data_IF_541741942486
#
_entry.id   IF_541741942486
#
_cell.length_a   1.000
_cell.length_b   1.000
_cell.length_c   1.000
_cell.angle_alpha   90.00
_cell.angle_beta   90.00
_cell.angle_gamma   90.00
#
_symmetry.space_group_name_H-M   'P 1'
#
loop_
_entity.id
_entity.type
_entity.pdbx_description
1 polymer ?
#
# COMPACT_ATOMS: atom_id res chain seq x y z
N UNK A 1 54.55 6.35 37.38
CA UNK A 1 54.99 7.37 36.07
C UNK A 1 54.17 5.97 35.00
N UNK A 2 52.82 6.74 34.45
CA UNK A 2 53.29 6.87 33.23
C UNK A 2 52.87 5.21 32.31
N UNK A 3 51.69 4.96 31.68
CA UNK A 3 50.96 5.44 31.00
C UNK A 3 49.73 4.93 30.60
N UNK A 4 48.09 5.52 30.74
CA UNK A 4 46.95 5.13 30.22
C UNK A 4 47.48 5.37 29.04
N UNK A 5 46.26 3.96 28.39
CA UNK A 5 46.43 4.26 26.89
C UNK A 5 44.90 3.39 26.64
N UNK A 6 43.68 4.36 27.02
CA UNK A 6 42.35 4.17 26.75
C UNK A 6 42.40 4.23 25.13
N UNK A 7 41.38 2.79 24.71
CA UNK A 7 41.55 2.47 23.69
C UNK A 7 39.80 2.76 23.18
N UNK A 8 39.42 3.72 22.90
CA UNK A 8 37.95 4.49 22.51
C UNK A 8 37.90 3.39 21.26
N UNK A 9 36.54 2.80 21.30
CA UNK A 9 36.18 1.48 20.12
C UNK A 9 34.78 2.91 20.24
N UNK A 10 35.02 3.78 19.07
CA UNK A 10 33.96 4.23 18.51
C UNK A 10 33.84 4.44 16.92
N UNK A 11 32.59 4.28 16.73
CA UNK A 11 32.10 4.19 15.06
C UNK A 11 32.39 2.57 14.48
N UNK A 12 31.40 1.73 14.21
CA UNK A 12 30.65 1.65 13.46
C UNK A 12 28.89 1.26 14.34
N UNK A 13 28.23 1.86 14.80
CA UNK A 13 26.67 1.21 14.94
C UNK A 13 26.30 1.00 13.26
N UNK A 14 25.14 -0.49 13.08
CA UNK A 14 24.76 -0.80 11.78
C UNK A 14 23.83 0.48 11.39
N UNK A 15 23.76 0.89 10.87
CA UNK A 15 22.75 1.57 9.88
C UNK A 15 21.48 0.56 9.75
N UNK A 16 21.19 -0.48 10.08
CA UNK A 16 20.29 -1.46 10.42
C UNK A 16 19.08 -1.26 11.59
N UNK A 17 18.96 0.38 12.22
CA UNK A 17 17.69 0.83 12.92
C UNK A 17 16.41 0.86 12.09
N UNK A 18 16.31 0.65 10.95
CA UNK A 18 15.24 0.97 10.36
C UNK A 18 14.70 -0.25 9.52
N UNK A 19 14.99 -1.71 9.58
CA UNK A 19 14.19 -2.32 9.20
C UNK A 19 13.68 -3.22 10.30
N UNK A 20 13.81 -3.48 11.72
CA UNK A 20 13.16 -4.21 12.35
C UNK A 20 11.44 -3.53 12.51
N UNK A 21 11.18 -2.91 11.92
CA UNK A 21 9.64 -2.34 12.34
C UNK A 21 8.73 -2.78 11.04
N UNK A 22 9.82 -3.25 9.85
CA UNK A 22 8.58 -4.16 9.36
C UNK A 22 7.87 -5.47 9.10
N UNK A 23 8.67 -6.56 10.46
CA UNK A 23 8.38 -7.89 10.75
C UNK A 23 6.86 -8.32 11.53
N UNK A 24 6.74 -7.26 11.92
CA UNK A 24 5.56 -7.32 13.05
C UNK A 24 3.97 -6.98 12.43
N UNK A 25 3.93 -6.53 11.18
CA UNK A 25 2.34 -6.03 11.23
C UNK A 25 2.29 -7.56 9.85
N UNK A 26 0.93 -7.93 10.94
CA UNK A 26 0.33 -8.62 9.98
C UNK A 26 -0.71 -8.33 8.53
N UNK A 27 -0.49 -9.00 7.66
CA UNK A 27 -0.75 -8.17 6.68
C UNK A 27 -2.04 -8.24 6.37
N UNK A 28 -3.05 -7.69 5.54
CA UNK A 28 -4.23 -7.98 5.16
C UNK A 28 -4.48 -8.06 3.66
N UNK A 29 -5.20 -8.70 3.52
CA UNK A 29 -5.37 -9.71 2.01
C UNK A 29 -7.06 -8.91 1.57
N UNK A 30 -7.13 -8.30 0.23
CA UNK A 30 -8.50 -7.75 -0.10
C UNK A 30 -8.43 -8.66 -1.89
N UNK A 31 -9.49 -9.06 -2.32
CA UNK A 31 -9.52 -9.24 -3.48
C UNK A 31 -10.66 -7.59 -4.37
N UNK A 32 -9.95 -7.67 -5.16
CA UNK A 32 -10.69 -6.43 -5.77
C UNK A 32 -11.09 -6.74 -7.11
N UNK A 33 -12.17 -5.96 -8.01
CA UNK A 33 -11.88 -6.40 -9.17
C UNK A 33 -12.15 -5.02 -10.12
N UNK A 34 -10.74 -4.88 -10.44
CA UNK A 34 -10.68 -3.56 -11.15
C UNK A 34 -11.12 -3.30 -12.34
N UNK A 35 -11.65 -2.21 -12.76
CA UNK A 35 -12.04 -1.75 -13.96
C UNK A 35 -11.19 -1.10 -14.62
N UNK A 36 -10.84 -1.19 -16.06
CA UNK A 36 -10.28 -0.53 -17.02
C UNK A 36 -9.83 1.14 -16.25
N UNK A 37 -8.78 1.69 -17.39
CA UNK A 37 -8.71 3.52 -16.73
C UNK A 37 -9.62 4.53 -17.04
N UNK A 38 -10.54 4.34 -17.31
CA UNK A 38 -11.19 5.42 -17.40
C UNK A 38 -13.03 5.04 -17.35
N UNK A 39 -13.38 6.33 -16.72
CA UNK A 39 -15.19 6.23 -16.91
C UNK A 39 -16.01 5.53 -15.93
N UNK A 40 -15.17 5.11 -14.66
CA UNK A 40 -15.59 4.07 -13.84
C UNK A 40 -16.26 5.05 -12.88
N UNK A 41 -18.03 4.92 -12.57
CA UNK A 41 -18.46 5.65 -11.55
C UNK A 41 -18.78 4.75 -10.45
N UNK A 42 -18.66 3.40 -10.56
CA UNK A 42 -18.97 2.87 -9.47
C UNK A 42 -17.99 1.38 -9.49
N UNK A 43 -17.57 0.96 -8.12
CA UNK A 43 -16.70 0.02 -8.35
C UNK A 43 -15.30 0.56 -8.69
N UNK A 44 -14.62 -0.48 -8.40
CA UNK A 44 -13.15 -0.43 -8.72
C UNK A 44 -12.68 0.27 -9.60
N UNK A 45 -11.61 1.02 -10.10
CA UNK A 45 -10.79 1.32 -11.14
C UNK A 45 -9.03 1.05 -10.89
N UNK A 46 -8.49 0.75 -11.66
CA UNK A 46 -7.42 0.65 -12.08
C UNK A 46 -6.19 1.16 -12.92
N UNK A 47 -5.13 2.09 -12.58
CA UNK A 47 -4.41 2.94 -13.52
C UNK A 47 -2.90 2.60 -13.18
N UNK A 48 -2.28 2.41 -14.51
CA UNK A 48 -0.65 2.55 -14.36
C UNK A 48 -1.00 3.85 -14.42
N UNK A 49 0.76 4.12 -13.09
CA UNK A 49 0.97 5.94 -13.80
C UNK A 49 1.61 5.80 -15.34
N UNK A 50 1.45 7.14 -15.59
CA UNK A 50 2.43 6.98 -17.41
C UNK A 50 3.45 7.49 -17.06
N UNK A 51 4.26 7.91 -16.11
CA UNK A 51 5.13 8.29 -16.02
C UNK A 51 6.03 7.80 -14.66
N UNK A 52 7.13 6.97 -14.63
CA UNK A 52 8.23 7.02 -13.46
C UNK A 52 8.88 7.94 -13.01
N UNK A 53 8.84 8.29 -11.85
CA UNK A 53 9.36 9.43 -11.57
C UNK A 53 10.70 9.45 -10.80
N UNK A 54 11.85 10.19 -10.51
CA UNK A 54 13.31 9.52 -10.81
C UNK A 54 13.00 9.34 -9.27
N UNK A 55 12.35 9.18 -7.98
CA UNK A 55 12.38 8.85 -6.60
C UNK A 55 11.73 7.40 -6.50
N UNK A 56 11.13 6.64 -7.75
CA UNK A 56 10.75 5.73 -8.03
C UNK A 56 11.00 4.59 -8.66
N UNK A 57 11.14 3.46 -8.11
CA UNK A 57 11.66 2.20 -8.79
C UNK A 57 11.14 1.39 -9.82
N UNK A 58 10.07 1.80 -9.74
CA UNK A 58 9.22 1.19 -10.66
C UNK A 58 7.71 2.58 -11.54
N UNK A 59 6.70 1.93 -11.85
CA UNK A 59 5.54 2.89 -12.28
C UNK A 59 4.91 2.78 -11.20
N UNK A 60 4.23 3.83 -10.23
CA UNK A 60 3.08 3.50 -9.30
C UNK A 60 1.50 3.11 -10.18
N UNK A 61 0.86 1.98 -9.26
CA UNK A 61 -0.67 1.81 -9.90
C UNK A 61 -1.46 2.22 -8.77
N UNK A 62 -2.34 2.86 -9.30
CA UNK A 62 -3.30 3.10 -8.47
C UNK A 62 -4.73 2.31 -8.49
N UNK A 63 -5.99 2.30 -7.36
CA UNK A 63 -6.77 1.63 -7.16
C UNK A 63 -7.77 2.53 -6.99
N UNK A 64 -8.98 2.93 -7.77
CA UNK A 64 -9.76 3.88 -6.91
C UNK A 64 -10.86 3.27 -6.94
N UNK A 65 -11.84 3.38 -5.75
CA UNK A 65 -12.85 3.30 -5.36
C UNK A 65 -13.63 4.40 -5.54
N UNK A 66 -14.97 4.28 -6.71
CA UNK A 66 -15.77 5.62 -6.52
C UNK A 66 -17.26 4.30 -6.46
N UNK A 67 -17.87 5.35 -5.80
CA UNK A 67 -19.26 5.29 -5.78
C UNK A 67 -20.17 6.31 -5.92
N UNK A 68 -20.59 6.80 -6.93
CA UNK A 68 -21.41 8.03 -7.74
C UNK A 68 -22.57 8.31 -6.56
N UNK A 69 -23.81 7.08 -6.52
CA UNK A 69 -24.64 6.49 -5.50
C UNK A 69 -24.49 6.85 -3.99
N UNK A 70 -23.34 6.95 -3.56
CA UNK A 70 -22.98 7.00 -1.63
C UNK A 70 -21.86 8.20 -2.08
N UNK A 71 -21.62 8.67 -3.15
CA UNK A 71 -20.61 9.90 -3.20
C UNK A 71 -19.53 9.83 -2.44
N UNK A 72 -18.88 8.85 -2.64
CA UNK A 72 -17.25 8.17 -2.23
C UNK A 72 -16.47 8.14 -2.64
N UNK A 73 -15.20 8.43 -2.78
CA UNK A 73 -13.78 7.74 -3.27
C UNK A 73 -12.85 8.18 -2.30
N UNK A 74 -12.47 6.87 -2.63
CA UNK A 74 -11.18 6.42 -2.11
C UNK A 74 -9.90 6.09 -3.32
N UNK A 75 -8.62 6.31 -2.77
CA UNK A 75 -7.21 5.43 -3.94
C UNK A 75 -6.53 5.15 -2.84
N UNK A 76 -6.27 3.81 -3.35
CA UNK A 76 -5.00 3.01 -2.54
C UNK A 76 -4.20 3.13 -3.47
N UNK A 77 -2.77 3.49 -3.26
CA UNK A 77 -1.66 3.63 -4.06
C UNK A 77 -0.73 2.43 -3.89
N UNK A 78 -0.42 1.51 -4.94
CA UNK A 78 1.08 0.73 -4.82
C UNK A 78 2.35 2.01 -5.58
N UNK A 79 3.11 2.23 -4.59
CA UNK A 79 4.15 3.06 -4.96
C UNK A 79 5.80 2.71 -4.26
N UNK A 80 6.37 2.04 -5.28
CA UNK A 80 7.82 1.35 -4.72
C UNK A 80 8.50 2.76 -5.09
N UNK A 81 9.25 3.10 -3.88
CA UNK A 81 10.51 4.54 -3.47
C UNK A 81 11.84 3.98 -3.51
N UNK A 82 12.38 4.59 -4.69
CA UNK A 82 13.73 4.52 -4.50
C UNK A 82 14.23 5.28 -3.66
N UNK A 83 14.78 4.82 -1.77
CA UNK A 83 14.82 4.84 -0.50
C UNK A 83 15.76 5.93 -0.44
N UNK A 84 17.20 6.07 -1.64
CA UNK A 84 18.12 6.69 -2.00
C UNK A 84 18.00 7.93 -2.23
N UNK A 85 16.79 7.97 -3.40
CA UNK A 85 16.72 9.33 -3.86
C UNK A 85 15.85 10.03 -3.15
N UNK A 86 14.59 9.02 -2.26
CA UNK A 86 13.53 9.80 -1.55
C UNK A 86 14.13 10.29 -0.12
N UNK A 87 15.20 9.94 0.18
CA UNK A 87 15.75 10.29 1.45
C UNK A 87 16.68 11.54 1.75
N UNK A 88 16.42 12.12 0.25
CA UNK A 88 17.39 13.64 0.63
C UNK A 88 15.88 14.34 0.50
N UNK A 89 15.01 14.26 0.68
CA UNK A 89 13.62 14.88 0.32
C UNK A 89 13.17 14.84 1.57
N UNK A 90 12.79 13.81 1.92
CA UNK A 90 11.84 13.60 3.42
C UNK A 90 13.02 12.52 4.15
N UNK A 91 12.60 11.95 5.04
CA UNK A 91 12.53 10.90 5.85
C UNK A 91 11.93 9.89 5.33
N UNK A 92 12.15 8.75 5.34
CA UNK A 92 11.72 7.02 4.75
C UNK A 92 10.99 6.31 6.13
N UNK A 93 10.11 5.81 5.16
CA UNK A 93 9.18 5.17 6.14
C UNK A 93 9.12 4.01 5.39
N UNK A 94 8.53 3.19 6.46
CA UNK A 94 8.47 1.28 6.42
C UNK A 94 7.78 1.11 4.80
N UNK A 95 6.39 2.00 4.38
CA UNK A 95 5.77 1.62 3.29
C UNK A 95 6.46 2.85 2.17
N UNK A 96 7.72 2.79 2.48
CA UNK A 96 8.24 3.46 1.36
C UNK A 96 8.41 2.47 0.01
N UNK A 97 9.20 1.33 0.64
CA UNK A 97 9.74 0.06 -0.19
C UNK A 97 8.55 -1.20 -0.60
N UNK A 98 7.41 -0.23 -1.10
CA UNK A 98 6.04 -1.36 -1.59
C UNK A 98 6.47 -2.68 -2.33
N UNK A 99 5.89 -3.56 -2.06
CA UNK A 99 6.05 -5.25 -3.01
C UNK A 99 5.29 -5.20 -4.51
N UNK A 100 5.09 -5.57 -4.93
CA UNK A 100 4.77 -6.91 -5.77
C UNK A 100 5.03 -8.30 -6.01
N UNK A 101 4.66 -9.30 -4.92
CA UNK A 101 4.75 -10.51 -4.91
C UNK A 101 4.41 -11.52 -5.75
N UNK A 102 5.06 -12.45 -6.30
CA UNK A 102 3.91 -13.72 -7.05
C UNK A 102 3.96 -14.79 -5.89
N UNK A 103 2.94 -15.55 -5.78
CA UNK A 103 2.46 -16.61 -4.26
C UNK A 103 2.03 -17.81 -5.42
N UNK A 104 1.92 -19.41 -5.12
CA UNK A 104 1.26 -20.37 -5.66
C UNK A 104 -0.29 -20.25 -5.41
N UNK A 105 -0.68 -20.62 -6.19
CA UNK A 105 -2.43 -20.35 -6.56
C UNK A 105 -2.93 -20.80 -5.08
N UNK A 106 -2.22 -21.66 -3.97
CA UNK A 106 -2.88 -22.78 -2.85
C UNK A 106 -2.78 -21.46 -1.56
N UNK A 107 -2.15 -20.10 -2.12
CA UNK A 107 -2.32 -19.21 -1.10
C UNK A 107 -3.62 -18.39 -1.12
N UNK A 108 -4.15 -18.63 -1.67
CA UNK A 108 -6.47 -18.19 -1.87
C UNK A 108 -6.61 -19.62 -0.65
N UNK A 109 -6.26 -20.53 -1.01
CA UNK A 109 -7.21 -21.67 -0.13
C UNK A 109 -6.70 -21.13 1.26
N UNK A 110 -5.17 -20.51 1.85
CA UNK A 110 -4.93 -20.58 3.09
C UNK A 110 -4.87 -19.55 3.52
N UNK A 111 -5.45 -18.55 3.24
CA UNK A 111 -5.33 -16.98 3.40
C UNK A 111 -7.03 -16.85 3.86
N UNK A 112 -7.45 -15.77 5.16
CA UNK A 112 -7.99 -15.48 5.00
C UNK A 112 -8.11 -14.19 4.04
N UNK A 113 -9.06 -13.63 3.15
CA UNK A 113 -9.00 -12.96 1.73
C UNK A 113 -10.40 -12.36 1.59
N UNK A 114 -10.43 -10.95 2.10
CA UNK A 114 -11.83 -10.02 2.22
C UNK A 114 -12.35 -9.42 0.25
N UNK A 115 -13.49 -9.78 0.23
CA UNK A 115 -13.70 -8.89 -0.88
C UNK A 115 -14.04 -7.77 -0.82
N UNK A 116 -13.49 -7.11 -1.16
CA UNK A 116 -13.71 -5.21 -0.55
C UNK A 116 -14.64 -4.78 -1.57
N UNK A 117 -15.07 -5.01 -2.86
CA UNK A 117 -15.95 -4.83 -4.11
C UNK A 117 -17.02 -4.77 -2.80
N UNK A 118 -17.88 -6.93 -2.43
CA UNK A 118 -18.77 -6.58 -1.24
C UNK A 118 -19.07 -5.62 -0.30
N UNK A 119 -17.78 -5.84 0.43
CA UNK A 119 -17.44 -5.59 1.67
C UNK A 119 -18.08 -3.61 1.45
N UNK A 120 -17.39 -2.68 0.69
CA UNK A 120 -17.50 -1.45 0.49
C UNK A 120 -19.42 -1.51 -0.15
N UNK A 121 -20.11 -2.54 -0.82
CA UNK A 121 -21.37 -2.50 -1.17
C UNK A 121 -22.25 -2.42 -0.35
N UNK A 122 -21.88 -3.13 1.21
CA UNK A 122 -22.78 -3.10 2.60
C UNK A 122 -22.53 -2.13 2.85
N UNK A 123 -21.31 -0.87 2.92
CA UNK A 123 -21.02 0.09 3.66
C UNK A 123 -21.59 1.41 3.03
N UNK A 124 -22.00 2.15 4.34
CA UNK A 124 -22.20 3.67 4.01
C UNK A 124 -20.97 4.40 3.67
N UNK A 125 -20.64 5.81 2.92
CA UNK A 125 -19.83 6.53 2.73
C UNK A 125 -19.00 6.41 4.13
N UNK A 126 -19.22 6.73 5.11
CA UNK A 126 -18.70 7.23 6.37
C UNK A 126 -18.13 6.22 7.18
N UNK A 127 -18.37 4.82 7.10
CA UNK A 127 -17.77 3.73 7.22
C UNK A 127 -16.86 2.97 6.37
N UNK A 128 -16.71 3.12 4.98
CA UNK A 128 -16.16 3.60 4.15
C UNK A 128 -14.98 4.05 3.81
N UNK A 129 -14.86 5.27 4.65
CA UNK A 129 -14.39 6.52 4.90
C UNK A 129 -13.24 5.94 6.46
N UNK A 130 -13.78 6.02 7.40
CA UNK A 130 -13.15 4.88 9.03
C UNK A 130 -12.43 3.95 8.17
N UNK A 131 -12.88 2.86 7.96
CA UNK A 131 -12.27 1.91 7.17
C UNK A 131 -11.12 1.90 6.54
N UNK A 132 -10.99 2.77 4.89
CA UNK A 132 -9.56 3.38 4.61
C UNK A 132 -8.89 4.26 5.47
N UNK A 133 -8.90 4.66 6.40
CA UNK A 133 -8.52 5.63 7.57
C UNK A 133 -7.76 4.70 8.11
N UNK A 134 -8.46 3.37 8.98
CA UNK A 134 -7.60 2.41 9.60
C UNK A 134 -6.94 1.59 9.02
N UNK A 135 -6.75 1.73 7.77
CA UNK A 135 -5.73 0.75 6.85
C UNK A 135 -4.63 1.58 6.57
N UNK A 136 -4.45 2.95 6.78
CA UNK A 136 -3.09 3.33 6.40
C UNK A 136 -1.75 2.87 7.54
N UNK A 137 -1.71 2.17 8.66
CA UNK A 137 -0.83 1.44 9.45
C UNK A 137 -0.91 0.07 9.21
N UNK A 138 -1.21 -0.81 7.94
CA UNK A 138 -1.12 -2.02 7.57
C UNK A 138 -0.60 -2.29 6.85
N UNK A 139 0.13 -3.48 6.72
CA UNK A 139 0.24 -3.49 5.09
C UNK A 139 -0.79 -4.67 4.44
N UNK A 140 -1.10 -3.55 3.92
CA UNK A 140 -2.27 -3.91 2.54
C UNK A 140 -2.09 -4.79 1.34
N UNK A 141 -2.65 -5.62 0.89
CA UNK A 141 -2.33 -6.37 -0.61
C UNK A 141 -3.52 -6.61 -1.39
N UNK A 142 -3.45 -6.37 -2.77
CA UNK A 142 -4.65 -6.91 -3.50
C UNK A 142 -4.32 -7.35 -4.32
N UNK A 143 -5.37 -8.72 -4.45
CA UNK A 143 -5.21 -9.38 -5.35
C UNK A 143 -6.67 -9.35 -6.44
N UNK A 144 -6.06 -8.67 -7.87
CA UNK A 144 -6.96 -7.96 -8.71
C UNK A 144 -7.75 -9.62 -9.60
N UNK A 145 -9.11 -9.71 -9.48
CA UNK A 145 -9.82 -10.59 -10.09
C UNK A 145 -9.84 -10.25 -11.19
N UNK A 146 -9.67 -9.11 -11.29
CA UNK A 146 -9.94 -8.49 -13.33
C UNK A 146 -9.05 -9.32 -13.97
N UNK A 147 -9.15 -10.92 -15.23
CA UNK A 147 -8.74 -11.42 -15.29
C UNK A 147 -8.16 -10.80 -16.84
N UNK A 148 -8.35 -9.21 -17.39
CA UNK A 148 -7.21 -8.81 -18.40
C UNK A 148 -5.68 -8.60 -17.56
N UNK A 149 -5.57 -8.61 -16.11
CA UNK A 149 -4.70 -8.27 -15.67
C UNK A 149 -3.71 -9.72 -15.39
N UNK A 150 -4.15 -10.95 -15.41
CA UNK A 150 -3.70 -12.00 -15.30
C UNK A 150 -2.95 -12.18 -13.94
N UNK A 151 -3.65 -11.73 -13.18
CA UNK A 151 -3.13 -11.63 -11.51
C UNK A 151 -3.55 -13.38 -10.77
N UNK A 152 -4.21 -13.53 -11.34
CA UNK A 152 -5.17 -15.07 -10.65
C UNK A 152 -5.03 -15.90 -11.87
N UNK A 153 -3.99 -16.83 -12.11
CA UNK A 153 -3.83 -18.19 -12.61
C UNK A 153 -3.45 -19.41 -12.04
N UNK A 154 -4.04 -20.53 -12.78
CA UNK A 154 -4.35 -22.19 -12.13
C UNK A 154 -2.62 -22.25 -11.65
N UNK A 155 -1.87 -21.61 -11.81
CA UNK A 155 -0.47 -22.02 -11.27
C UNK A 155 -0.02 -20.98 -9.92
N UNK A 156 -0.19 -19.21 -10.09
CA UNK A 156 -0.07 -18.85 -9.20
C UNK A 156 -0.95 -17.64 -9.32
N UNK A 157 -0.89 -16.67 -7.75
CA UNK A 157 -1.10 -15.70 -7.63
C UNK A 157 -0.25 -14.12 -7.26
N UNK A 158 -0.86 -13.30 -8.03
CA UNK A 158 0.08 -11.77 -7.75
C UNK A 158 -0.62 -11.08 -6.68
N UNK A 159 0.48 -10.51 -5.80
CA UNK A 159 -0.16 -9.79 -4.69
C UNK A 159 0.29 -8.23 -5.07
N UNK A 160 -0.25 -7.32 -5.06
CA UNK A 160 0.25 -5.89 -5.00
C UNK A 160 0.15 -5.42 -4.26
N UNK A 161 0.95 -4.94 -3.04
CA UNK A 161 1.27 -3.95 -1.94
C UNK A 161 0.27 -2.61 -2.16
N UNK A 162 -0.16 -2.41 -1.20
CA UNK A 162 -0.71 -0.67 -1.51
C UNK A 162 -0.95 -0.30 -0.19
N UNK A 163 -1.35 1.16 -0.43
CA UNK A 163 -1.66 2.04 0.95
C UNK A 163 -3.04 2.95 0.46
N UNK A 164 -3.73 3.36 1.60
CA UNK A 164 -4.45 4.30 1.67
C UNK A 164 -3.69 5.71 1.30
N UNK A 165 -4.19 6.64 -0.13
CA UNK A 165 -3.09 7.74 0.00
C UNK A 165 -4.51 8.62 0.07
N UNK A 166 -5.49 8.87 -0.77
CA UNK A 166 -6.37 10.35 -0.99
C UNK A 166 -8.07 9.63 -0.76
N UNK A 167 -8.58 10.28 -0.12
CA UNK A 167 -10.02 10.11 0.08
C UNK A 167 -10.81 11.08 -0.27
N UNK A 168 -11.70 11.56 -0.65
CA UNK A 168 -12.89 12.71 -0.60
C UNK A 168 -13.21 13.15 0.72
N UNK A 169 -13.28 12.43 2.05
CA UNK A 169 -13.72 12.43 3.20
C UNK A 169 -13.30 14.00 3.31
N UNK A 170 -14.61 14.97 3.96
CA UNK A 170 -14.05 16.25 4.00
C UNK A 170 -13.12 16.20 5.39
N UNK A 171 -12.07 17.24 5.13
CA UNK A 171 -10.93 17.67 6.21
C UNK A 171 -11.65 18.38 6.93
N UNK A 172 -12.11 18.07 8.61
CA UNK A 172 -12.22 18.74 9.17
C UNK A 172 -11.19 19.93 9.42
N UNK A 173 -11.22 21.13 9.65
CA UNK A 173 -10.39 22.32 9.91
C UNK A 173 -10.10 22.20 11.14
N UNK A 174 -10.57 21.57 11.68
CA UNK A 174 -10.01 21.06 13.51
C UNK A 174 -9.02 20.15 13.77
N UNK A 175 -7.76 20.46 14.06
CA UNK A 175 -7.16 20.05 14.85
C UNK A 175 -5.76 20.17 14.47
N UNK A 176 -4.52 21.44 14.73
CA UNK A 176 -3.72 21.70 14.99
C UNK A 176 -3.49 21.47 16.48
N UNK A 177 -2.86 20.22 16.86
CA UNK A 177 -2.30 19.97 18.51
C UNK A 177 -0.85 20.43 17.98
#
# INVERSE_FOLDING_TARGET
>A
MKKLITLIALFLLPFAAGYAQEEDREPVYFYVTSKGESGVTEGFSRNKSSKKLPTHNDYSIHFIYKSENKKVEVIFSHIDYNTYELSKKRQVYWDDTMEIRTEPASFLDNNYIIDLDELFDTMSKEEIWEYFENLRDKKVYFIDKNPQFNQITPQTVKLIQVKPTISNRPVNPTIIL
#
